data_IF_286876886734
#
_entry.id   IF_286876886734
#
_cell.length_a   1.000
_cell.length_b   1.000
_cell.length_c   1.000
_cell.angle_alpha   90.00
_cell.angle_beta   90.00
_cell.angle_gamma   90.00
#
_symmetry.space_group_name_H-M   'P 1'
#
loop_
_entity.id
_entity.type
_entity.pdbx_description
1 polymer ?
#
# COMPACT_ATOMS: atom_id res chain seq x y z
N UNK A 1 10.65 3.34 -30.36
CA UNK A 1 10.72 2.21 -29.19
C UNK A 1 9.88 2.00 -28.55
N UNK A 2 9.05 0.79 -28.74
CA UNK A 2 7.92 0.44 -28.36
C UNK A 2 7.72 0.40 -26.85
N UNK A 3 6.72 1.30 -26.18
CA UNK A 3 6.21 1.78 -25.17
C UNK A 3 5.81 0.14 -24.50
N UNK A 4 6.88 -0.43 -23.95
CA UNK A 4 6.37 -2.33 -22.84
C UNK A 4 5.40 -1.67 -22.12
N UNK A 5 4.26 -2.05 -22.76
CA UNK A 5 2.78 -2.59 -22.10
C UNK A 5 2.88 -3.22 -20.41
N UNK A 6 3.52 -2.98 -19.70
CA UNK A 6 4.07 -3.71 -18.61
C UNK A 6 3.43 -3.33 -17.54
N UNK A 7 2.70 -3.59 -16.67
CA UNK A 7 2.02 -2.90 -15.27
C UNK A 7 3.30 -2.12 -14.78
N UNK A 8 2.86 -1.08 -14.19
CA UNK A 8 3.33 0.00 -13.16
C UNK A 8 3.02 -0.16 -11.50
N UNK A 9 3.78 -0.51 -10.68
CA UNK A 9 3.30 0.06 -9.23
C UNK A 9 4.30 1.20 -8.92
N UNK A 10 3.24 2.16 -8.81
CA UNK A 10 3.73 3.43 -7.87
C UNK A 10 4.16 2.93 -6.36
N UNK A 11 5.02 3.12 -6.17
CA UNK A 11 5.71 3.06 -4.67
C UNK A 11 5.93 3.92 -3.78
N UNK A 12 5.10 4.94 -2.69
CA UNK A 12 5.17 5.56 -1.74
C UNK A 12 5.95 5.53 -0.99
N UNK A 13 7.33 5.81 -0.82
CA UNK A 13 8.04 5.45 0.29
C UNK A 13 8.62 6.38 0.53
N UNK A 14 10.74 6.05 1.01
CA UNK A 14 11.68 6.45 1.13
C UNK A 14 12.51 6.49 -0.37
N UNK A 15 11.77 6.16 -1.14
CA UNK A 15 12.73 6.13 -2.58
C UNK A 15 12.87 4.42 -2.93
N UNK A 16 13.71 4.65 -3.98
CA UNK A 16 14.11 3.02 -4.54
C UNK A 16 15.27 3.15 -4.99
N UNK A 17 16.60 1.91 -4.60
CA UNK A 17 17.76 1.88 -4.74
C UNK A 17 18.07 0.76 -6.15
N UNK A 18 18.16 1.39 -7.60
CA UNK A 18 18.31 1.15 -8.38
C UNK A 18 19.62 -0.20 -8.48
N UNK A 19 20.74 -0.09 -7.57
CA UNK A 19 21.48 -1.42 -7.54
C UNK A 19 20.79 -2.88 -6.93
N UNK A 20 19.96 -2.83 -5.85
CA UNK A 20 19.06 -3.58 -5.17
C UNK A 20 17.92 -4.08 -5.78
N UNK A 21 17.31 -3.15 -6.79
CA UNK A 21 16.22 -3.56 -7.80
C UNK A 21 16.67 -3.40 -8.88
N UNK A 22 17.00 -4.27 -10.03
CA UNK A 22 17.36 -4.36 -10.93
C UNK A 22 16.83 -3.36 -12.13
N UNK A 23 17.16 -2.24 -12.37
CA UNK A 23 17.51 -0.87 -12.77
C UNK A 23 16.40 -1.44 -14.29
N UNK A 24 16.73 -2.31 -14.87
CA UNK A 24 15.31 -2.37 -15.92
C UNK A 24 13.83 -2.39 -15.49
N UNK A 25 13.68 -2.75 -14.20
CA UNK A 25 12.17 -2.31 -13.69
C UNK A 25 11.83 -0.65 -13.22
N UNK A 26 12.73 -0.47 -13.04
CA UNK A 26 12.68 0.73 -12.25
C UNK A 26 12.50 2.17 -13.54
N UNK A 27 11.17 2.78 -13.11
CA UNK A 27 10.57 4.05 -14.23
C UNK A 27 11.01 5.02 -13.50
N UNK A 28 11.59 6.85 -14.12
CA UNK A 28 11.64 7.62 -13.70
C UNK A 28 10.32 7.91 -12.37
N UNK A 29 10.84 8.26 -11.55
CA UNK A 29 9.79 8.46 -10.44
C UNK A 29 9.85 9.97 -9.93
N UNK A 30 9.28 10.35 -8.92
CA UNK A 30 8.81 11.83 -8.18
C UNK A 30 9.85 11.56 -6.52
N UNK A 31 10.57 12.81 -6.50
CA UNK A 31 10.78 12.99 -5.04
C UNK A 31 10.38 14.21 -4.66
N UNK A 32 9.42 14.06 -3.65
CA UNK A 32 8.89 14.88 -2.72
C UNK A 32 9.69 14.92 -1.13
N UNK A 33 10.62 14.12 -0.80
CA UNK A 33 11.33 14.48 0.34
C UNK A 33 12.25 15.47 0.40
N UNK A 34 12.59 16.13 1.63
CA UNK A 34 13.92 17.28 1.88
C UNK A 34 15.40 16.31 1.65
N UNK A 35 15.72 15.41 0.69
CA UNK A 35 17.01 14.90 0.25
C UNK A 35 16.68 14.94 -1.38
N UNK A 36 18.03 15.47 -1.86
CA UNK A 36 17.93 15.38 -3.41
C UNK A 36 17.29 16.30 -4.27
N UNK A 37 17.37 16.13 -5.77
CA UNK A 37 16.47 16.76 -6.10
C UNK A 37 15.77 16.29 -7.08
N UNK A 38 14.34 16.94 -7.76
CA UNK A 38 12.98 16.26 -7.89
C UNK A 38 12.55 14.91 -8.51
N UNK A 39 13.73 14.58 -9.37
CA UNK A 39 13.88 13.29 -9.82
C UNK A 39 14.97 12.23 -9.60
N UNK A 40 15.44 12.71 -7.99
CA UNK A 40 16.59 12.29 -7.43
C UNK A 40 15.46 10.89 -6.46
N UNK A 41 15.00 9.81 -6.84
CA UNK A 41 14.58 9.08 -5.99
C UNK A 41 15.33 7.99 -5.30
N UNK A 42 16.31 7.63 -5.36
CA UNK A 42 17.23 7.12 -4.59
C UNK A 42 16.91 6.60 -3.41
N UNK A 43 16.81 5.40 -3.02
CA UNK A 43 16.88 4.96 -1.22
C UNK A 43 17.49 4.83 -0.51
N UNK A 44 18.05 6.00 0.53
CA UNK A 44 19.01 5.60 1.34
C UNK A 44 18.92 5.21 2.85
N UNK A 45 17.22 5.20 2.91
CA UNK A 45 16.78 4.29 4.39
C UNK A 45 16.48 2.97 4.14
N UNK A 46 16.77 2.07 2.67
CA UNK A 46 16.48 0.98 2.61
C UNK A 46 14.78 0.41 2.80
N UNK A 47 13.81 1.05 3.26
CA UNK A 47 12.53 0.70 3.42
C UNK A 47 11.44 0.37 2.35
N UNK A 48 11.45 1.48 1.31
CA UNK A 48 10.74 1.73 -0.31
C UNK A 48 11.55 0.55 -0.92
N UNK A 49 12.97 0.02 -0.81
CA UNK A 49 13.40 -0.87 -1.73
C UNK A 49 13.27 -2.21 -1.44
N UNK A 50 12.89 -2.14 -0.03
CA UNK A 50 12.81 -3.81 0.51
C UNK A 50 11.10 -3.81 0.10
N UNK A 51 10.32 -2.91 -0.08
CA UNK A 51 8.56 -3.37 -0.82
C UNK A 51 9.26 -3.43 -1.95
N UNK A 52 9.58 -2.65 -2.94
CA UNK A 52 9.93 -2.38 -4.08
C UNK A 52 9.99 -3.98 -4.10
N UNK A 53 11.17 -4.80 -3.60
CA UNK A 53 11.76 -5.99 -4.00
C UNK A 53 10.67 -7.19 -3.35
N UNK A 54 9.81 -7.08 -2.52
CA UNK A 54 8.42 -7.71 -2.48
C UNK A 54 7.75 -7.57 -3.57
N UNK A 55 7.58 -6.72 -4.42
CA UNK A 55 6.60 -6.21 -4.99
C UNK A 55 6.88 -7.27 -6.31
N UNK A 56 8.00 -7.11 -6.89
CA UNK A 56 8.88 -7.45 -7.70
C UNK A 56 9.32 -9.25 -7.48
N UNK A 57 9.22 -10.02 -6.50
CA UNK A 57 9.33 -11.13 -6.02
C UNK A 57 8.10 -12.16 -6.33
N UNK A 58 6.57 -11.42 -6.37
CA UNK A 58 5.29 -11.55 -6.55
C UNK A 58 4.93 -11.46 -8.16
N UNK A 59 5.09 -10.42 -8.41
CA UNK A 59 4.86 -9.78 -9.78
C UNK A 59 6.40 -9.13 -10.76
N UNK A 60 6.97 -10.39 -10.82
CA UNK A 60 8.81 -9.99 -11.68
C UNK A 60 8.53 -9.32 -13.00
N UNK A 61 7.27 -9.65 -13.71
CA UNK A 61 7.05 -8.81 -14.80
C UNK A 61 6.77 -7.06 -14.63
N UNK A 62 6.60 -6.56 -13.49
CA UNK A 62 6.23 -5.59 -13.63
C UNK A 62 6.97 -3.91 -13.17
N UNK A 63 6.76 -3.10 -13.51
CA UNK A 63 7.99 -2.00 -13.47
C UNK A 63 7.30 -1.60 -12.30
N UNK A 64 8.75 -0.22 -11.31
CA UNK A 64 8.58 0.12 -9.99
C UNK A 64 8.54 2.13 -10.29
N UNK A 65 7.66 2.33 -10.26
CA UNK A 65 7.88 4.17 -10.25
C UNK A 65 7.60 4.37 -8.92
N UNK A 66 9.28 4.75 -8.21
CA UNK A 66 9.31 5.56 -6.79
C UNK A 66 8.93 6.87 -6.77
N UNK A 67 7.84 6.75 -5.75
CA UNK A 67 7.75 7.87 -5.21
C UNK A 67 7.96 8.50 -3.85
N UNK A 68 9.14 9.39 -3.79
CA UNK A 68 10.10 9.22 -2.98
C UNK A 68 9.09 10.54 -1.84
N UNK A 69 8.87 10.16 -0.40
CA UNK A 69 8.00 11.48 -0.38
C UNK A 69 8.63 11.37 1.46
N UNK A 70 9.07 10.27 1.86
CA UNK A 70 9.75 10.50 3.07
C UNK A 70 10.98 10.32 3.17
N UNK A 71 12.53 11.16 4.09
CA UNK A 71 13.53 10.83 3.96
C UNK A 71 13.94 9.13 4.61
N UNK A 72 15.50 9.67 4.53
CA UNK A 72 16.27 8.10 4.85
C UNK A 72 15.93 7.36 6.31
N UNK A 73 15.46 8.45 6.84
CA UNK A 73 14.96 7.76 8.28
C UNK A 73 13.36 7.66 8.59
N UNK A 74 12.62 7.85 7.24
CA UNK A 74 11.16 7.64 7.40
C UNK A 74 10.51 8.87 7.73
N UNK A 75 10.93 10.16 7.69
CA UNK A 75 10.19 11.14 8.39
C UNK A 75 9.43 12.09 7.19
N UNK A 76 8.71 12.02 7.00
CA UNK A 76 7.41 13.06 6.14
C UNK A 76 7.56 14.26 6.95
N UNK A 77 8.42 15.75 5.89
CA UNK A 77 8.61 16.75 6.45
C UNK A 77 7.87 17.55 5.80
N UNK A 78 6.69 17.22 4.85
CA UNK A 78 6.56 18.35 3.86
C UNK A 78 4.37 17.52 4.16
N UNK A 79 3.93 17.67 4.98
CA UNK A 79 2.50 17.26 5.13
C UNK A 79 1.59 17.19 3.61
N UNK A 80 1.91 18.30 2.88
CA UNK A 80 1.35 18.22 1.19
C UNK A 80 1.93 16.97 0.15
N UNK A 81 3.06 16.32 0.99
CA UNK A 81 3.87 15.74 -0.29
C UNK A 81 3.15 14.19 -0.49
N UNK A 82 2.23 14.30 0.06
CA UNK A 82 1.35 12.70 0.21
C UNK A 82 0.37 13.32 -0.88
N UNK A 83 -0.92 14.28 -0.89
CA UNK A 83 -1.12 14.72 -1.76
C UNK A 83 -0.94 15.62 -3.13
N UNK A 84 0.36 15.79 -3.59
CA UNK A 84 1.31 16.08 -4.59
C UNK A 84 1.82 14.77 -5.02
N UNK A 85 1.90 13.91 -4.70
CA UNK A 85 2.40 12.59 -5.15
C UNK A 85 1.18 11.62 -5.64
N UNK A 86 -0.14 11.38 -4.69
CA UNK A 86 -1.24 11.37 -5.62
C UNK A 86 -1.60 11.70 -6.64
N UNK A 87 -1.39 13.24 -6.82
CA UNK A 87 -1.97 14.05 -7.98
C UNK A 87 -1.24 13.88 -9.36
N UNK A 88 0.19 13.60 -8.97
CA UNK A 88 1.15 13.65 -10.06
C UNK A 88 1.09 12.14 -10.70
N UNK A 89 0.47 10.95 -9.34
CA UNK A 89 0.17 9.50 -9.89
C UNK A 89 -1.00 10.10 -11.10
N UNK A 90 -1.74 10.38 -10.65
CA UNK A 90 -3.18 10.65 -11.52
C UNK A 90 -3.08 10.96 -13.18
N UNK A 91 -1.82 11.95 -13.16
CA UNK A 91 -1.34 12.83 -14.42
C UNK A 91 -0.81 12.39 -15.17
N UNK A 92 0.08 10.76 -14.45
CA UNK A 92 0.89 9.96 -15.22
C UNK A 92 0.56 8.35 -15.18
N UNK A 93 -0.78 8.27 -14.24
CA UNK A 93 -0.66 7.07 -14.84
C UNK A 93 -1.24 6.23 -15.84
N UNK A 94 -1.84 6.86 -16.90
CA UNK A 94 -1.98 6.07 -18.41
C UNK A 94 -0.63 6.45 -19.24
N UNK A 95 0.07 7.24 -19.06
CA UNK A 95 1.64 7.21 -19.36
C UNK A 95 2.63 6.06 -19.26
N UNK A 96 2.71 6.13 -17.99
CA UNK A 96 3.82 4.90 -17.11
C UNK A 96 2.69 3.73 -16.76
N UNK A 97 1.53 3.09 -17.16
CA UNK A 97 0.43 2.43 -17.37
C UNK A 97 0.59 1.63 -15.67
N UNK A 98 0.20 2.97 -14.45
CA UNK A 98 0.15 2.68 -12.97
C UNK A 98 -0.78 2.21 -12.91
N UNK A 99 -1.15 0.73 -12.42
CA UNK A 99 -2.17 -0.21 -12.32
C UNK A 99 -2.69 -0.04 -10.90
N UNK A 100 -1.34 -0.05 -9.81
CA UNK A 100 -1.40 0.04 -8.13
C UNK A 100 -0.27 0.97 -7.84
N UNK A 101 -0.72 1.54 -6.47
CA UNK A 101 -0.45 2.29 -5.70
C UNK A 101 0.09 1.06 -4.62
N UNK A 102 1.12 1.58 -4.13
CA UNK A 102 1.51 0.98 -2.84
C UNK A 102 2.19 1.92 -2.03
N UNK A 103 1.18 2.75 -0.80
CA UNK A 103 1.48 3.39 0.36
C UNK A 103 2.14 2.92 1.01
N UNK A 104 3.10 1.92 1.56
CA UNK A 104 3.37 1.04 2.43
C UNK A 104 3.98 2.39 3.63
N UNK A 105 3.29 3.04 4.01
CA UNK A 105 3.93 4.11 5.07
C UNK A 105 1.99 4.39 5.90
N UNK A 106 2.08 4.39 7.10
CA UNK A 106 1.25 5.00 7.98
C UNK A 106 1.56 6.06 9.10
N UNK A 107 0.42 6.67 9.57
CA UNK A 107 0.67 7.60 10.65
C UNK A 107 0.37 7.06 11.89
N UNK A 108 0.29 7.78 12.75
CA UNK A 108 0.18 7.21 14.14
C UNK A 108 -1.11 7.16 14.62
N UNK A 109 -2.39 7.05 13.59
CA UNK A 109 -3.28 7.31 13.99
C UNK A 109 -3.87 6.11 14.32
N UNK A 110 -5.57 6.03 14.34
CA UNK A 110 -6.06 4.81 14.91
C UNK A 110 -7.62 4.82 15.06
N UNK A 111 -7.97 5.59 13.50
CA UNK A 111 -9.50 5.67 13.29
C UNK A 111 -10.24 4.78 13.12
N UNK A 112 -11.70 5.06 13.55
CA UNK A 112 -12.62 3.52 13.50
C UNK A 112 -13.96 4.23 12.21
N UNK A 113 -13.28 5.46 11.37
CA UNK A 113 -13.77 6.51 10.56
C UNK A 113 -13.39 7.35 9.70
N UNK A 114 -13.79 7.03 8.59
CA UNK A 114 -12.65 8.65 7.69
C UNK A 114 -13.42 9.84 7.36
N UNK A 115 -14.76 10.08 8.32
CA UNK A 115 -15.43 11.36 8.33
C UNK A 115 -14.45 12.70 8.75
N UNK A 116 -13.49 12.61 10.10
CA UNK A 116 -12.03 13.00 9.81
C UNK A 116 -11.92 13.71 8.84
N UNK A 117 -11.14 12.67 7.92
CA UNK A 117 -10.81 12.98 6.67
C UNK A 117 -11.74 13.36 5.68
N UNK A 118 -13.05 13.53 5.78
CA UNK A 118 -14.56 13.60 4.77
C UNK A 118 -13.55 14.61 3.45
N UNK A 119 -13.07 16.20 4.15
CA UNK A 119 -12.59 16.93 2.93
C UNK A 119 -11.35 16.57 2.89
N UNK A 120 -10.58 15.82 3.41
CA UNK A 120 -9.16 15.69 2.82
C UNK A 120 -8.76 15.58 1.46
N UNK A 121 -7.73 16.25 0.81
CA UNK A 121 -7.53 16.24 -0.95
C UNK A 121 -7.56 15.28 -1.18
N UNK A 122 -6.57 14.10 -0.71
CA UNK A 122 -6.11 12.85 -1.17
C UNK A 122 -7.68 12.16 -1.53
N UNK A 123 -9.11 12.02 -0.62
CA UNK A 123 -9.75 11.19 -1.01
C UNK A 123 -10.64 11.28 -2.59
N UNK A 124 -10.45 12.70 -3.47
CA UNK A 124 -11.37 12.81 -4.51
C UNK A 124 -9.62 12.11 -5.09
N UNK A 125 -8.43 12.33 -4.62
CA UNK A 125 -7.53 11.83 -5.82
C UNK A 125 -7.53 10.49 -6.06
N UNK A 126 -7.67 9.65 -4.56
CA UNK A 126 -7.82 8.23 -4.56
C UNK A 126 -9.30 7.80 -4.98
N UNK A 127 -10.53 8.16 -5.11
CA UNK A 127 -11.52 8.16 -5.60
C UNK A 127 -11.49 8.11 -7.33
N UNK A 128 -10.80 8.91 -7.62
CA UNK A 128 -10.35 9.41 -9.50
C UNK A 128 -9.48 8.13 -9.91
N UNK A 129 -8.49 8.13 -9.13
CA UNK A 129 -7.78 6.77 -9.57
C UNK A 129 -8.26 5.49 -9.42
N UNK A 130 -8.82 5.19 -8.60
CA UNK A 130 -10.06 3.75 -8.26
C UNK A 130 -11.15 3.68 -9.80
N UNK A 131 -11.67 5.28 -10.34
CA UNK A 131 -12.44 4.97 -11.16
C UNK A 131 -11.88 4.71 -12.58
N UNK A 132 -10.49 5.29 -12.71
CA UNK A 132 -9.13 4.59 -13.59
C UNK A 132 -8.46 3.48 -13.51
N UNK A 133 -9.24 2.44 -12.70
CA UNK A 133 -8.97 1.37 -12.31
C UNK A 133 -7.54 1.01 -12.25
N UNK A 134 -6.84 2.07 -11.10
CA UNK A 134 -5.35 2.10 -10.67
C UNK A 134 -5.91 1.88 -9.18
N UNK A 135 -5.20 0.62 -8.45
CA UNK A 135 -5.90 0.62 -7.07
C UNK A 135 -4.74 1.14 -6.12
N UNK A 136 -5.60 1.64 -4.89
CA UNK A 136 -4.35 1.93 -3.55
C UNK A 136 -4.45 1.16 -2.79
N UNK A 137 -3.20 0.56 -2.45
CA UNK A 137 -3.01 0.09 -1.31
C UNK A 137 -2.42 0.47 -0.38
N UNK A 138 -2.85 0.35 1.19
CA UNK A 138 -2.19 1.07 2.34
C UNK A 138 -1.88 0.27 3.59
N UNK A 139 -1.01 0.16 3.92
CA UNK A 139 -0.81 -0.23 5.55
C UNK A 139 -1.58 -0.21 6.40
N UNK A 140 -2.74 -0.88 6.94
CA UNK A 140 -3.48 -0.43 8.19
C UNK A 140 -2.46 0.24 9.72
N UNK A 141 -1.36 0.13 9.51
CA UNK A 141 -0.80 0.49 10.70
C UNK A 141 -0.07 0.16 11.83
N UNK A 142 0.96 0.03 12.74
CA UNK A 142 1.29 -0.70 13.48
C UNK A 142 0.81 -0.60 15.07
N UNK A 143 0.27 0.28 15.26
CA UNK A 143 -0.10 0.54 16.87
C UNK A 143 -1.30 -0.40 17.41
N UNK A 144 -1.33 -1.35 17.18
CA UNK A 144 -2.71 -2.14 17.58
C UNK A 144 -2.37 -2.46 19.07
N UNK A 145 -1.30 -3.00 19.61
CA UNK A 145 -0.57 -3.42 20.82
C UNK A 145 -0.43 -2.25 21.56
N UNK A 146 -0.33 -0.94 21.24
CA UNK A 146 -0.27 0.59 22.05
C UNK A 146 -1.58 1.05 22.08
N UNK A 147 -2.89 0.49 20.89
CA UNK A 147 -3.90 1.46 21.24
C UNK A 147 -5.22 0.57 21.65
N UNK A 148 -5.11 -0.76 21.92
CA UNK A 148 -5.41 -1.60 22.62
C UNK A 148 -7.18 -1.53 22.29
N UNK A 149 -7.26 -1.29 20.85
CA UNK A 149 -8.51 -0.89 20.11
C UNK A 149 -8.24 -1.17 18.87
N UNK A 150 -9.60 -1.07 18.03
CA UNK A 150 -9.84 -1.15 16.79
C UNK A 150 -9.61 -0.24 16.01
N UNK A 151 -9.27 -0.09 14.71
CA UNK A 151 -9.11 1.71 14.13
C UNK A 151 -7.84 1.10 13.24
N UNK A 152 -7.74 2.27 12.22
CA UNK A 152 -6.89 2.14 10.68
C UNK A 152 -5.84 3.38 11.13
N UNK A 153 -4.52 3.04 10.56
CA UNK A 153 -3.83 4.72 10.46
C UNK A 153 -4.69 5.36 9.35
N UNK A 154 -3.98 6.83 8.75
CA UNK A 154 -4.41 7.01 8.16
C UNK A 154 -3.02 7.07 6.96
N UNK A 155 -3.32 6.62 5.19
CA UNK A 155 -4.39 6.56 4.67
C UNK A 155 -5.26 5.56 4.46
N UNK A 156 -4.69 4.43 5.34
CA UNK A 156 -5.39 3.08 4.81
C UNK A 156 -6.62 3.43 5.60
N UNK A 157 -7.35 4.25 6.94
CA UNK A 157 -8.35 4.10 7.21
C UNK A 157 -9.61 5.05 5.86
N UNK A 158 -9.11 5.33 4.70
CA UNK A 158 -10.02 6.19 3.89
C UNK A 158 -10.87 4.71 2.96
N UNK A 159 -12.18 4.87 3.14
CA UNK A 159 -13.03 3.94 2.61
C UNK A 159 -12.39 3.32 1.05
N UNK A 160 -12.00 4.20 0.31
CA UNK A 160 -11.71 3.99 -1.04
C UNK A 160 -10.25 3.17 -1.20
N UNK A 161 -9.58 3.55 -0.29
CA UNK A 161 -8.31 3.01 -0.16
C UNK A 161 -8.44 0.71 0.45
N UNK A 162 -7.60 -0.05 -0.21
CA UNK A 162 -7.12 -1.43 0.04
C UNK A 162 -6.33 -1.13 1.26
N UNK A 163 -7.28 -1.26 2.51
CA UNK A 163 -6.15 -1.53 3.63
C UNK A 163 -5.97 -2.88 4.02
N UNK A 164 -4.76 -3.01 4.67
CA UNK A 164 -3.90 -4.15 4.64
C UNK A 164 -3.21 -3.93 6.06
N UNK A 165 -3.89 -5.30 6.89
CA UNK A 165 -3.17 -6.07 8.03
C UNK A 165 -2.66 -6.94 7.88
N UNK A 166 -1.31 -6.97 8.75
CA UNK A 166 -0.31 -8.45 8.90
C UNK A 166 -0.97 -9.56 9.98
N UNK A 167 -0.44 -10.97 9.04
CA UNK A 167 -0.65 -12.12 9.76
C UNK A 167 0.72 -12.72 10.00
N UNK A 168 1.20 -13.39 11.32
CA UNK A 168 2.30 -14.30 11.16
C UNK A 168 1.76 -15.50 11.81
N UNK A 169 2.87 -16.63 11.43
CA UNK A 169 2.69 -17.67 12.11
C UNK A 169 2.76 -17.89 13.20
N UNK A 170 2.11 -18.68 14.19
CA UNK A 170 2.44 -18.53 15.19
C UNK A 170 2.55 -20.45 15.72
N UNK A 171 2.92 -20.96 16.50
CA UNK A 171 2.50 -22.39 16.97
C UNK A 171 1.33 -22.69 17.02
N UNK A 172 -0.05 -22.19 17.46
CA UNK A 172 -1.29 -22.43 17.23
C UNK A 172 -1.82 -21.73 15.86
N UNK A 173 -1.01 -21.55 14.77
CA UNK A 173 -1.31 -21.28 13.75
C UNK A 173 -0.89 -19.69 12.97
N UNK A 174 -1.82 -19.63 11.59
CA UNK A 174 -1.97 -18.41 11.23
C UNK A 174 -2.85 -17.74 11.93
N UNK A 175 -2.39 -16.36 12.62
CA UNK A 175 -3.40 -15.21 13.43
C UNK A 175 -2.27 -13.71 13.09
N UNK A 176 -3.80 -12.93 13.52
CA UNK A 176 -3.06 -11.58 13.25
C UNK A 176 -2.26 -11.16 13.97
N UNK A 177 -1.07 -10.51 13.61
CA UNK A 177 0.07 -10.06 14.46
C UNK A 177 -0.33 -9.07 15.12
N UNK A 178 0.37 -9.55 16.24
CA UNK A 178 -0.44 -8.73 17.41
C UNK A 178 -0.21 -7.17 17.41
N UNK A 179 0.80 -6.43 16.63
CA UNK A 179 1.04 -4.98 16.41
C UNK A 179 -0.25 -4.62 15.25
N UNK A 180 -0.56 -5.42 14.60
CA UNK A 180 -1.20 -5.15 13.40
C UNK A 180 -2.49 -4.43 13.44
N UNK A 181 -2.64 -2.86 13.34
CA UNK A 181 -4.17 -2.35 13.03
C UNK A 181 -5.29 -2.59 12.63
N UNK A 182 -6.22 -3.14 12.63
CA UNK A 182 -7.30 -3.57 12.58
C UNK A 182 -8.68 -2.59 12.58
N UNK A 183 -9.60 -2.87 11.66
CA UNK A 183 -11.02 -2.48 11.98
C UNK A 183 -12.31 -3.35 11.50
N UNK A 184 -12.97 -4.09 11.94
CA UNK A 184 -13.95 -5.00 11.59
C UNK A 184 -14.96 -4.07 11.13
N UNK A 185 -15.70 -5.11 9.95
CA UNK A 185 -16.87 -4.42 9.11
C UNK A 185 -18.07 -4.27 9.88
N UNK A 186 -18.12 -4.56 11.38
CA UNK A 186 -19.64 -5.15 12.23
C UNK A 186 -19.77 -3.51 13.02
N UNK A 187 -18.37 -2.57 13.18
CA UNK A 187 -18.60 -1.67 13.32
C UNK A 187 -19.51 -0.23 12.50
N UNK A 188 -19.85 -1.08 11.15
CA UNK A 188 -20.64 -0.10 10.60
C UNK A 188 -20.48 1.43 9.90
N UNK A 189 -18.99 1.65 10.15
CA UNK A 189 -18.61 3.08 9.61
C UNK A 189 -18.70 3.08 8.20
N UNK A 190 -18.18 2.29 7.34
CA UNK A 190 -18.05 1.65 6.01
C UNK A 190 -16.51 1.51 5.64
N UNK A 191 -15.67 1.72 7.08
CA UNK A 191 -14.25 1.54 6.75
C UNK A 191 -13.86 0.07 7.32
N UNK A 192 -13.18 -0.47 6.94
CA UNK A 192 -12.87 -1.69 7.41
C UNK A 192 -11.06 -2.27 6.99
N UNK A 193 -10.04 -3.20 7.49
CA UNK A 193 -9.32 -3.47 7.04
C UNK A 193 -9.49 -4.52 6.30
N UNK A 194 -9.24 -4.68 4.52
CA UNK A 194 -9.81 -4.98 3.95
C UNK A 194 -9.09 -6.42 3.44
N UNK A 195 -7.99 -6.52 3.96
CA UNK A 195 -6.88 -7.95 3.91
C UNK A 195 -6.23 -8.08 4.90
N UNK A 196 -5.61 -9.21 5.31
CA UNK A 196 -4.44 -9.46 5.94
C UNK A 196 -3.84 -10.78 5.29
N UNK A 197 -2.48 -10.67 5.39
CA UNK A 197 -1.58 -11.63 4.56
C UNK A 197 -0.03 -11.46 5.36
N UNK A 198 0.57 -12.82 4.84
CA UNK A 198 1.80 -12.77 5.71
C UNK A 198 2.74 -11.65 5.00
N UNK A 199 3.12 -10.69 5.99
CA UNK A 199 4.43 -9.23 5.16
C UNK A 199 5.73 -9.87 4.10
N UNK A 200 6.13 -9.49 3.23
CA UNK A 200 7.18 -9.53 2.54
C UNK A 200 8.00 -8.13 3.55
N UNK A 201 9.31 -8.52 2.96
CA UNK A 201 10.31 -7.07 3.57
C UNK A 201 9.74 -6.33 3.37
N UNK A 202 9.97 -5.49 4.32
CA UNK A 202 10.72 -5.15 5.71
C UNK A 202 10.04 -5.93 6.90
N UNK A 203 8.83 -6.30 6.62
CA UNK A 203 7.80 -7.20 7.76
C UNK A 203 6.39 -6.40 7.84
N UNK A 204 5.82 -6.19 8.99
CA UNK A 204 4.35 -5.76 9.44
C UNK A 204 3.62 -5.39 8.61
N UNK A 205 2.92 -4.46 8.75
CA UNK A 205 1.68 -4.08 7.87
C UNK A 205 2.28 -3.47 6.35
N UNK A 206 3.38 -2.87 6.30
CA UNK A 206 4.12 -2.00 4.87
C UNK A 206 4.76 -3.37 4.38
N UNK A 207 5.34 -4.18 4.82
CA UNK A 207 5.31 -5.72 4.03
C UNK A 207 4.17 -6.54 3.56
N UNK A 208 2.83 -6.09 4.73
CA UNK A 208 1.71 -7.11 3.99
C UNK A 208 1.34 -6.18 3.12
N UNK A 209 1.03 -4.74 2.99
CA UNK A 209 0.75 -4.05 1.99
C UNK A 209 1.44 -4.30 0.58
N UNK A 210 2.32 -4.03 0.60
CA UNK A 210 4.08 -4.45 -0.52
C UNK A 210 3.17 -6.07 -1.52
N UNK A 211 3.04 -7.14 -0.33
CA UNK A 211 2.64 -8.63 -0.65
C UNK A 211 1.10 -8.33 -1.35
N UNK A 212 0.00 -7.61 -0.84
CA UNK A 212 -0.96 -7.18 -1.60
C UNK A 212 -1.22 -6.08 -3.01
N UNK A 213 -0.07 -5.80 -2.77
CA UNK A 213 0.30 -4.53 -4.21
C UNK A 213 0.59 -5.54 -5.16
N UNK A 214 1.56 -6.08 -4.81
CA UNK A 214 2.24 -7.36 -5.83
C UNK A 214 1.16 -8.78 -6.27
N UNK A 215 0.30 -8.77 -5.29
CA UNK A 215 -0.75 -10.04 -5.96
C UNK A 215 -1.55 -9.13 -7.05
N UNK A 216 -2.45 -7.80 -6.31
CA UNK A 216 -2.93 -7.20 -7.81
C UNK A 216 -2.20 -6.54 -9.12
N UNK A 217 -1.05 -6.37 -8.64
CA UNK A 217 -0.34 -5.86 -10.05
C UNK A 217 -0.32 -7.55 -11.10
N UNK A 218 0.21 -8.77 -10.42
CA UNK A 218 0.07 -9.65 -11.12
C UNK A 218 -1.33 -10.41 -11.73
N UNK A 219 -2.30 -9.56 -11.17
CA UNK A 219 -3.75 -9.94 -11.21
C UNK A 219 -4.35 -9.07 -12.33
N UNK A 220 -3.72 -7.37 -12.66
CA UNK A 220 -4.34 -6.81 -13.19
C UNK A 220 -3.60 -6.71 -14.71
N UNK A 221 -4.74 -6.93 -15.92
CA UNK A 221 -5.11 -6.82 -16.75
C UNK A 221 -5.61 -5.79 -17.87
N UNK A 222 -5.40 -5.13 -19.00
CA UNK A 222 -6.31 -4.15 -19.56
C UNK A 222 -7.45 -3.72 -19.34
N UNK A 223 -8.01 -5.08 -19.48
CA UNK A 223 -9.35 -4.98 -19.76
C UNK A 223 -9.56 -5.45 -18.25
N UNK A 224 -9.40 -5.36 -17.10
CA UNK A 224 -9.88 -6.25 -15.89
C UNK A 224 -9.82 -4.65 -14.74
N UNK A 225 -10.95 -4.76 -13.97
CA UNK A 225 -10.95 -4.07 -13.13
C UNK A 225 -10.85 -4.08 -11.93
N UNK A 226 -10.17 -3.10 -11.19
CA UNK A 226 -9.70 -3.37 -9.31
C UNK A 226 -11.18 -4.31 -8.60
N UNK A 227 -11.90 -4.29 -9.15
CA UNK A 227 -12.98 -4.94 -8.21
C UNK A 227 -12.62 -6.77 -8.36
N UNK A 228 -12.73 -6.72 -9.53
CA UNK A 228 -11.83 -7.78 -10.50
C UNK A 228 -11.11 -8.85 -9.94
N UNK A 229 -10.15 -8.01 -9.04
CA UNK A 229 -8.70 -8.22 -9.01
C UNK A 229 -9.23 -8.45 -7.18
N UNK A 230 -9.77 -7.84 -6.78
CA UNK A 230 -10.45 -7.53 -4.94
C UNK A 230 -11.04 -9.51 -5.21
N UNK A 231 -11.70 -9.47 -5.81
CA UNK A 231 -12.68 -10.66 -6.19
C UNK A 231 -12.42 -12.33 -6.31
N UNK A 232 -11.00 -12.41 -7.18
CA UNK A 232 -10.05 -13.10 -7.42
C UNK A 232 -9.29 -13.28 -5.92
N UNK A 233 -8.46 -12.35 -5.36
CA UNK A 233 -7.85 -12.28 -4.00
C UNK A 233 -8.91 -12.71 -2.94
N UNK A 234 -10.02 -12.69 -2.79
CA UNK A 234 -11.30 -13.00 -1.91
C UNK A 234 -11.24 -14.33 -1.95
N UNK A 235 -11.28 -15.10 -3.51
CA UNK A 235 -11.81 -16.16 -3.33
C UNK A 235 -10.77 -17.84 -2.79
N UNK A 236 -9.21 -16.99 -2.49
CA UNK A 236 -8.20 -17.63 -1.32
C UNK A 236 -8.47 -17.61 -0.20
N UNK A 237 -9.58 -16.77 0.00
CA UNK A 237 -9.50 -16.30 1.95
C UNK A 237 -9.70 -17.24 2.68
N UNK A 238 -9.26 -17.57 3.60
CA UNK A 238 -9.07 -18.10 5.17
C UNK A 238 -9.44 -16.76 6.17
N UNK A 239 -10.38 -17.92 7.38
CA UNK A 239 -10.98 -17.28 8.25
C UNK A 239 -9.70 -17.60 9.70
N UNK A 240 -9.63 -16.64 10.32
CA UNK A 240 -8.62 -16.46 11.38
C UNK A 240 -9.83 -15.70 12.80
N UNK A 241 -9.58 -16.25 13.79
CA UNK A 241 -10.47 -15.94 15.15
C UNK A 241 -9.33 -14.59 15.80
N UNK A 242 -9.63 -13.51 16.12
CA UNK A 242 -8.69 -12.34 16.88
C UNK A 242 -9.07 -13.05 18.79
N UNK A 243 -8.57 -12.41 19.12
CA UNK A 243 -8.31 -12.57 20.93
C UNK A 243 -10.01 -12.47 21.45
N UNK A 244 -10.70 -11.90 20.73
CA UNK A 244 -12.31 -11.05 21.04
C UNK A 244 -13.53 -12.08 20.38
N UNK A 245 -12.79 -12.95 19.57
CA UNK A 245 -13.32 -14.33 18.68
C UNK A 245 -13.80 -13.39 17.82
N UNK A 246 -13.40 -12.29 17.43
CA UNK A 246 -14.24 -11.79 15.66
C UNK A 246 -13.37 -12.58 14.64
N UNK A 247 -14.28 -13.08 13.58
CA UNK A 247 -13.85 -13.55 12.40
C UNK A 247 -12.79 -12.23 11.29
N UNK A 248 -11.80 -12.70 10.91
CA UNK A 248 -11.09 -11.70 9.94
C UNK A 248 -10.59 -12.66 8.86
N UNK A 249 -10.72 -12.07 7.57
CA UNK A 249 -10.38 -12.50 6.39
C UNK A 249 -8.87 -12.56 6.15
N UNK A 250 -7.96 -13.82 5.89
CA UNK A 250 -7.23 -13.82 5.90
C UNK A 250 -6.30 -14.30 4.13
N UNK A 251 -5.76 -13.73 3.80
CA UNK A 251 -5.04 -13.94 2.20
C UNK A 251 -4.09 -14.92 1.40
#
# INVERSE_FOLDING_TARGET
MQSSNLISVAVIDTGVDPERVNAAHLLPGLNLSDEGDRNETIDYGTHGTAIAQTILQIAPEVRIVPIKIVNRQGILRNLEAMSIAFEWILEHHDRLNIRVVCAAIADITCSESDEYYAEHPLRPLISQLRNSQVATVAAAGNGYAHHHRQGMAFPAILREVISVGAIAQTPAGLQLSHHSQRLHPSTGTGCHTKFFVEPGAPGDTSGAAATVAGRLAKLAQPQTTVDEWIDQLEQSCQIVLDENGLEWKII
#
